data_IF_481419627288
#
_entry.id   IF_481419627288
#
_cell.length_a   1.000
_cell.length_b   1.000
_cell.length_c   1.000
_cell.angle_alpha   90.00
_cell.angle_beta   90.00
_cell.angle_gamma   90.00
#
_symmetry.space_group_name_H-M   'P 1'
#
loop_
_entity.id
_entity.type
_entity.pdbx_description
1 polymer ?
#
# COMPACT_ATOMS: atom_id res chain seq x y z
N UNK A 1 9.57 12.46 4.98
CA UNK A 1 8.98 11.21 5.18
C UNK A 1 7.67 11.08 6.50
N UNK A 2 6.41 11.20 5.62
CA UNK A 2 5.61 11.39 6.74
C UNK A 2 6.05 10.27 7.65
N UNK A 3 5.53 10.43 8.99
CA UNK A 3 5.88 8.94 10.41
C UNK A 3 5.73 7.25 9.53
N UNK A 4 4.35 7.53 9.27
CA UNK A 4 3.78 6.50 8.93
C UNK A 4 4.33 5.31 8.33
N UNK A 5 3.67 4.21 9.18
CA UNK A 5 4.48 2.66 8.96
C UNK A 5 3.26 1.68 8.35
N UNK A 6 3.31 1.53 7.95
CA UNK A 6 2.05 -0.15 6.90
C UNK A 6 3.32 -1.17 7.14
N UNK A 7 2.55 -2.35 7.89
CA UNK A 7 3.31 -3.70 7.95
C UNK A 7 2.22 -4.35 7.26
N UNK A 8 3.07 -5.31 6.54
CA UNK A 8 1.50 -5.85 5.62
C UNK A 8 2.07 -7.60 6.23
N UNK A 9 1.12 -8.07 6.75
CA UNK A 9 1.17 -9.37 7.34
C UNK A 9 0.68 -10.46 6.04
N UNK A 10 1.04 -11.47 5.68
CA UNK A 10 1.19 -12.74 4.65
C UNK A 10 1.55 -14.32 5.08
N UNK A 11 1.31 -14.80 4.29
CA UNK A 11 1.70 -16.23 3.99
C UNK A 11 3.17 -16.00 3.60
N UNK A 12 4.03 -16.78 3.49
CA UNK A 12 5.54 -17.08 2.57
C UNK A 12 5.11 -17.46 0.96
N UNK A 13 3.69 -18.10 1.04
CA UNK A 13 3.64 -18.34 -0.55
C UNK A 13 3.01 -16.95 -1.23
N UNK A 14 2.13 -15.87 -0.68
CA UNK A 14 1.62 -14.63 -1.23
C UNK A 14 2.45 -13.72 -1.57
N UNK A 15 4.11 -13.87 -1.01
CA UNK A 15 5.16 -12.79 -1.12
C UNK A 15 4.93 -12.19 -2.79
N UNK A 16 4.63 -12.94 -3.73
CA UNK A 16 4.54 -12.40 -5.15
C UNK A 16 3.39 -11.66 -5.59
N UNK A 17 2.18 -12.11 -4.96
CA UNK A 17 0.78 -11.09 -4.65
C UNK A 17 1.14 -10.23 -4.39
N UNK A 18 2.10 -10.02 -2.88
CA UNK A 18 1.87 -8.89 -1.74
C UNK A 18 2.74 -8.12 -2.45
N UNK A 19 3.89 -8.64 -3.13
CA UNK A 19 5.00 -7.38 -4.13
C UNK A 19 4.28 -6.80 -5.30
N UNK A 20 3.52 -7.42 -5.80
CA UNK A 20 2.53 -6.80 -7.03
C UNK A 20 1.52 -5.79 -6.14
N UNK A 21 0.64 -6.59 -5.89
CA UNK A 21 -0.12 -5.18 -5.00
C UNK A 21 0.31 -3.99 -4.39
N UNK A 22 1.60 -4.08 -3.63
CA UNK A 22 2.55 -3.41 -3.01
C UNK A 22 3.23 -2.07 -3.93
N UNK A 23 4.06 -3.06 -4.64
CA UNK A 23 4.55 -2.11 -5.81
C UNK A 23 4.43 -0.25 -5.71
N UNK A 24 2.73 -0.48 -6.39
CA UNK A 24 2.70 1.41 -6.15
C UNK A 24 2.48 1.85 -5.20
N UNK A 25 2.06 1.13 -4.01
CA UNK A 25 1.72 1.58 -2.28
C UNK A 25 2.98 2.17 -2.05
N UNK A 26 4.57 1.28 -2.53
CA UNK A 26 5.90 1.56 -1.71
C UNK A 26 6.48 3.39 -2.24
N UNK A 27 5.81 3.74 -2.88
CA UNK A 27 5.76 5.26 -3.56
C UNK A 27 5.63 6.35 -2.77
N UNK A 28 4.61 6.19 -2.07
CA UNK A 28 3.97 7.22 -1.42
C UNK A 28 4.97 7.11 0.07
N UNK A 29 4.36 8.54 0.52
CA UNK A 29 5.59 9.63 1.76
C UNK A 29 5.11 8.48 3.26
N UNK A 30 4.76 7.63 3.00
CA UNK A 30 4.56 6.34 4.36
C UNK A 30 5.30 5.10 4.15
N UNK A 31 6.31 4.54 5.18
CA UNK A 31 7.18 3.38 5.28
C UNK A 31 6.08 2.70 4.78
N UNK A 32 6.74 1.11 3.79
CA UNK A 32 6.16 0.06 4.25
C UNK A 32 6.66 -1.43 4.26
N UNK A 33 6.61 -1.71 5.46
CA UNK A 33 7.23 -3.17 5.29
C UNK A 33 6.37 -4.64 4.89
N UNK A 34 6.92 -5.55 4.79
CA UNK A 34 6.55 -6.84 4.11
C UNK A 34 6.89 -7.75 4.99
N UNK A 35 6.70 -8.96 5.56
CA UNK A 35 7.10 -9.26 6.81
C UNK A 35 8.09 -10.18 6.47
N UNK A 36 7.93 -11.08 5.25
CA UNK A 36 8.94 -12.27 5.08
C UNK A 36 9.84 -12.19 3.87
N UNK A 37 9.97 -10.43 3.71
CA UNK A 37 11.18 -10.18 2.71
C UNK A 37 12.44 -10.47 3.82
N UNK A 38 12.71 -10.41 5.05
CA UNK A 38 13.28 -10.26 5.92
C UNK A 38 13.81 -11.86 6.60
N UNK A 39 12.47 -12.63 7.02
CA UNK A 39 13.04 -13.98 7.48
C UNK A 39 13.94 -14.97 6.78
N UNK A 40 13.66 -14.44 5.86
CA UNK A 40 15.03 -15.55 4.46
C UNK A 40 16.63 -14.22 4.89
N UNK A 41 16.62 -13.58 5.49
CA UNK A 41 18.02 -13.02 5.72
C UNK A 41 18.24 -12.98 7.39
N UNK A 42 18.06 -14.09 8.05
CA UNK A 42 18.41 -14.28 9.20
C UNK A 42 17.73 -13.47 10.20
N UNK A 43 16.95 -12.70 10.15
CA UNK A 43 16.91 -11.38 11.06
C UNK A 43 16.24 -12.35 12.04
N UNK A 44 15.84 -12.15 13.88
CA UNK A 44 15.39 -12.21 14.79
C UNK A 44 13.79 -11.39 14.97
N UNK A 45 12.78 -12.90 15.46
CA UNK A 45 11.71 -12.37 15.32
C UNK A 45 11.39 -11.41 16.05
N UNK A 46 12.11 -10.57 17.04
CA UNK A 46 12.24 -9.63 18.07
C UNK A 46 12.20 -8.32 17.34
N UNK A 47 12.68 -8.28 16.28
CA UNK A 47 12.69 -7.21 15.27
C UNK A 47 11.37 -7.22 14.17
N UNK A 48 10.58 -8.23 14.18
CA UNK A 48 9.04 -7.79 13.70
C UNK A 48 8.00 -7.29 14.43
N UNK A 49 8.19 -8.21 15.72
CA UNK A 49 7.89 -7.52 16.63
C UNK A 49 7.52 -5.95 16.75
N UNK A 50 8.73 -5.47 16.88
CA UNK A 50 9.21 -3.98 17.09
C UNK A 50 8.92 -3.38 15.46
N UNK A 51 8.82 -4.30 14.32
CA UNK A 51 7.93 -3.25 13.78
C UNK A 51 6.51 -3.22 13.49
N UNK A 52 5.92 -4.29 13.88
CA UNK A 52 4.68 -4.60 14.27
C UNK A 52 3.98 -3.42 14.95
N UNK A 53 4.59 -3.53 16.46
CA UNK A 53 4.69 -2.49 17.03
C UNK A 53 4.26 -0.85 16.72
N UNK A 54 5.29 -0.57 15.70
CA UNK A 54 5.65 0.81 15.52
C UNK A 54 4.79 0.92 14.21
N UNK A 55 4.07 0.40 13.84
CA UNK A 55 3.03 0.28 12.46
C UNK A 55 1.97 1.22 13.11
N UNK A 56 1.39 2.06 11.93
CA UNK A 56 0.53 2.54 12.33
C UNK A 56 -0.84 2.25 11.52
N UNK A 57 -0.96 1.54 10.31
CA UNK A 57 -1.99 0.06 9.59
C UNK A 57 -1.24 -1.03 9.77
N UNK A 58 -1.74 -2.44 10.10
CA UNK A 58 -1.70 -3.82 9.31
C UNK A 58 -2.60 -4.42 8.55
N UNK A 59 -2.30 -4.38 7.32
CA UNK A 59 -2.64 -4.61 5.89
C UNK A 59 -2.44 -6.43 6.56
N UNK A 60 -2.93 -7.20 6.47
CA UNK A 60 -3.00 -8.54 6.79
C UNK A 60 -3.85 -9.47 5.66
N UNK A 61 -3.30 -9.71 5.05
CA UNK A 61 -3.50 -10.92 3.31
C UNK A 61 -3.88 -11.98 3.91
N UNK A 62 -5.00 -12.28 3.48
CA UNK A 62 -5.63 -13.48 4.07
C UNK A 62 -6.33 -14.13 2.60
N UNK A 63 -5.42 -14.92 1.66
CA UNK A 63 -5.92 -15.95 1.08
C UNK A 63 -5.97 -17.20 1.30
N UNK A 64 -6.70 -18.16 0.45
CA UNK A 64 -7.10 -19.36 1.24
C UNK A 64 -6.07 -20.00 1.97
N UNK A 65 -4.59 -19.93 1.21
CA UNK A 65 -3.18 -20.15 1.63
C UNK A 65 -2.40 -19.89 3.09
N UNK A 66 -3.36 -18.19 3.37
CA UNK A 66 -2.87 -17.80 4.91
C UNK A 66 -4.08 -18.08 5.40
N UNK A 67 -4.94 -18.31 5.81
CA UNK A 67 -6.22 -18.43 6.37
C UNK A 67 -5.78 -19.62 7.44
N UNK A 68 -4.87 -20.47 7.44
CA UNK A 68 -4.41 -21.19 8.46
C UNK A 68 -3.16 -20.88 9.06
N UNK A 69 -2.42 -20.12 8.40
CA UNK A 69 -1.51 -18.94 9.23
C UNK A 69 -1.59 -18.77 10.29
N UNK A 70 -0.88 -19.40 11.51
CA UNK A 70 -1.08 -19.74 12.75
C UNK A 70 0.04 -18.15 13.06
N UNK A 71 1.47 -17.63 12.21
CA UNK A 71 1.86 -16.24 12.10
C UNK A 71 0.80 -15.08 12.05
N UNK A 72 0.04 -15.00 10.36
CA UNK A 72 -0.80 -14.19 10.56
C UNK A 72 -1.96 -14.21 11.43
N UNK A 73 -2.34 -15.06 12.02
CA UNK A 73 -2.87 -14.83 13.35
C UNK A 73 -2.13 -14.25 14.11
N UNK A 74 -1.52 -14.83 14.56
CA UNK A 74 -0.67 -14.11 15.60
C UNK A 74 -0.11 -12.48 15.62
N UNK A 75 -0.23 -12.14 14.71
CA UNK A 75 0.05 -10.95 14.12
C UNK A 75 -1.05 -9.90 14.33
N UNK A 76 -2.19 -10.70 13.32
CA UNK A 76 -3.23 -9.96 13.68
C UNK A 76 -3.86 -9.66 15.02
N UNK A 77 -3.59 -10.59 15.91
CA UNK A 77 -4.06 -10.83 17.20
C UNK A 77 -3.17 -9.78 18.14
N UNK A 78 -2.04 -9.40 17.70
CA UNK A 78 -0.49 -8.57 18.58
C UNK A 78 -1.30 -7.18 18.40
N UNK A 79 -1.94 -7.04 17.07
CA UNK A 79 -2.37 -5.57 16.49
C UNK A 79 -3.32 -4.72 17.03
N UNK A 80 -4.39 -5.57 16.87
CA UNK A 80 -5.51 -5.63 17.46
C UNK A 80 -5.57 -5.76 19.18
N UNK A 81 -4.50 -6.32 19.93
CA UNK A 81 -4.40 -6.34 21.06
C UNK A 81 -4.07 -4.70 21.58
N UNK A 82 -2.73 -3.79 20.79
CA UNK A 82 -2.20 -2.69 20.55
C UNK A 82 -3.08 -1.87 20.03
N UNK A 83 -4.19 -2.06 19.32
CA UNK A 83 -5.54 -1.25 19.30
C UNK A 83 -4.33 -0.30 17.67
N UNK A 84 -3.65 -1.03 16.84
CA UNK A 84 -3.72 -1.01 15.39
C UNK A 84 -4.67 -1.31 14.88
N UNK A 85 -4.62 -0.44 13.61
CA UNK A 85 -6.45 -0.38 13.19
C UNK A 85 -5.62 -2.10 11.82
N UNK A 86 -6.35 -3.12 12.00
CA UNK A 86 -6.05 -4.09 10.72
C UNK A 86 -7.36 -3.67 9.76
N UNK A 87 -6.07 -3.50 8.33
CA UNK A 87 -6.97 -3.34 7.20
C UNK A 87 -6.88 -5.09 6.34
N UNK A 88 -7.79 -6.22 6.36
CA UNK A 88 -7.93 -7.15 5.83
C UNK A 88 -8.01 -7.04 3.83
N UNK A 89 -7.11 -7.66 3.19
CA UNK A 89 -7.10 -7.75 1.95
C UNK A 89 -7.02 -9.41 1.58
N UNK A 90 -8.25 -9.65 0.97
CA UNK A 90 -8.70 -11.08 1.43
C UNK A 90 -9.31 -11.67 0.00
N UNK A 91 -9.09 -13.16 -0.57
CA UNK A 91 -9.75 -13.36 -1.84
C UNK A 91 -10.38 -14.04 -1.87
N UNK A 92 -11.83 -14.67 -0.70
CA UNK A 92 -12.65 -15.04 -0.35
C UNK A 92 -13.16 -14.18 1.13
N UNK A 93 -14.52 -14.46 1.11
CA UNK A 93 -15.06 -13.88 2.51
C UNK A 93 -15.10 -14.55 3.45
N UNK A 94 -14.84 -15.81 3.46
CA UNK A 94 -14.43 -17.13 4.41
C UNK A 94 -13.00 -16.80 4.83
N UNK A 95 -12.39 -16.00 4.42
CA UNK A 95 -10.98 -16.31 4.76
C UNK A 95 -10.80 -15.07 5.88
N UNK A 96 -11.83 -14.48 6.34
CA UNK A 96 -11.98 -13.18 7.23
C UNK A 96 -12.34 -13.70 8.55
N UNK A 97 -11.41 -14.98 9.25
CA UNK A 97 -11.80 -15.60 10.31
C UNK A 97 -11.31 -14.89 11.34
N UNK A 98 -11.89 -15.31 12.75
CA UNK A 98 -11.89 -14.70 14.09
C UNK A 98 -12.01 -13.41 14.32
N UNK A 99 -10.75 -12.35 14.95
CA UNK A 99 -11.05 -11.15 15.45
C UNK A 99 -11.75 -10.21 14.38
N UNK A 100 -11.48 -10.49 12.75
CA UNK A 100 -11.38 -9.82 11.96
C UNK A 100 -12.60 -9.89 10.77
N UNK A 101 -13.43 -10.58 11.20
CA UNK A 101 -14.67 -11.16 10.65
C UNK A 101 -15.74 -10.02 10.41
N UNK A 102 -15.56 -8.95 11.14
CA UNK A 102 -16.78 -7.72 10.98
C UNK A 102 -15.87 -6.64 10.64
N UNK A 103 -14.68 -6.93 10.39
CA UNK A 103 -13.70 -5.62 9.95
C UNK A 103 -13.68 -5.13 8.16
N UNK A 104 -14.23 -4.22 7.96
CA UNK A 104 -14.09 -4.02 6.25
C UNK A 104 -12.57 -3.86 5.91
N UNK A 105 -12.85 -4.82 4.42
CA UNK A 105 -11.35 -4.99 3.95
C UNK A 105 -11.57 -4.84 2.20
N UNK A 106 -10.60 -5.05 1.58
CA UNK A 106 -10.07 -5.14 0.61
C UNK A 106 -10.15 -6.21 -0.22
N UNK A 107 -11.54 -6.76 -1.28
CA UNK A 107 -11.52 -8.06 -1.79
C UNK A 107 -10.31 -7.88 -2.68
N UNK A 108 -9.46 -9.24 -2.62
CA UNK A 108 -8.84 -9.49 -4.18
C UNK A 108 -9.00 -9.75 -5.60
N UNK A 109 -9.04 -9.08 -6.36
CA UNK A 109 -9.56 -8.94 -7.50
C UNK A 109 -8.85 -9.21 -8.25
N UNK A 110 -8.03 -11.01 -8.65
CA UNK A 110 -7.12 -11.44 -9.38
C UNK A 110 -7.37 -11.40 -11.36
N UNK A 111 -8.43 -10.98 -11.28
CA UNK A 111 -9.12 -10.81 -13.05
C UNK A 111 -8.53 -8.98 -13.17
N UNK A 112 -8.56 -8.16 -12.47
CA UNK A 112 -8.33 -6.82 -11.76
C UNK A 112 -7.57 -6.35 -10.79
N UNK A 113 -6.44 -6.57 -10.88
CA UNK A 113 -5.28 -5.97 -10.11
C UNK A 113 -5.09 -4.72 -9.75
N UNK A 114 -5.89 -4.02 -10.66
CA UNK A 114 -6.11 -2.65 -10.91
C UNK A 114 -6.91 -1.63 -9.71
N UNK A 115 -7.93 -2.58 -9.52
CA UNK A 115 -9.10 -2.64 -8.91
C UNK A 115 -8.70 -2.58 -7.36
N UNK A 116 -8.09 -3.81 -7.03
CA UNK A 116 -7.51 -3.97 -5.96
C UNK A 116 -6.41 -3.16 -5.56
N UNK A 117 -5.97 -2.71 -5.87
CA UNK A 117 -4.72 -1.74 -5.63
C UNK A 117 -5.57 -0.33 -5.44
N UNK A 118 -6.52 -0.34 -6.68
CA UNK A 118 -7.01 1.23 -5.98
C UNK A 118 -7.74 1.26 -4.83
N UNK A 119 -8.53 0.40 -4.49
CA UNK A 119 -9.60 -0.52 -3.36
C UNK A 119 -8.96 0.23 -1.98
N UNK A 120 -6.98 -0.59 -2.42
CA UNK A 120 -6.04 -0.72 -0.88
C UNK A 120 -5.55 0.54 -0.83
N UNK A 121 -5.59 1.26 -1.87
CA UNK A 121 -4.66 2.87 -1.78
C UNK A 121 -6.36 3.48 -1.12
N UNK A 122 -7.58 3.40 -1.53
CA UNK A 122 -8.94 4.12 -0.86
C UNK A 122 -8.79 3.95 0.68
N UNK A 123 -8.81 2.57 1.58
CA UNK A 123 -8.68 2.42 2.37
C UNK A 123 -7.39 2.43 3.32
N UNK A 124 -6.31 2.75 2.80
CA UNK A 124 -4.89 2.90 3.30
C UNK A 124 -5.08 4.92 3.65
N UNK A 125 -5.36 5.13 2.54
CA UNK A 125 -5.82 6.38 2.46
C UNK A 125 -6.75 6.91 3.77
N UNK A 126 -7.66 6.29 3.59
CA UNK A 126 -8.90 6.44 4.89
C UNK A 126 -7.87 6.34 6.59
N UNK A 127 -7.34 5.37 6.54
CA UNK A 127 -7.29 4.73 8.03
C UNK A 127 -5.33 5.58 8.16
N UNK A 128 -4.96 6.09 7.37
CA UNK A 128 -4.04 7.14 7.38
C UNK A 128 -4.33 8.63 7.15
N UNK A 129 -5.41 8.95 6.59
CA UNK A 129 -5.83 10.49 6.60
C UNK A 129 -5.79 11.09 7.89
N UNK A 130 -5.28 12.28 7.69
CA UNK A 130 -4.46 12.89 9.37
C UNK A 130 -5.49 12.64 10.56
N UNK A 131 -4.87 12.17 11.43
CA UNK A 131 -5.49 12.61 12.85
C UNK A 131 -5.56 13.91 13.46
N UNK A 132 -5.52 15.39 12.57
CA UNK A 132 -5.57 16.53 12.85
C UNK A 132 -6.25 17.23 11.79
N UNK A 133 -7.00 17.98 12.41
CA UNK A 133 -8.18 18.89 11.37
C UNK A 133 -7.29 19.82 10.32
N UNK A 134 -6.41 20.20 9.75
CA UNK A 134 -5.60 21.22 9.16
C UNK A 134 -4.90 21.00 8.06
N UNK A 135 -4.82 19.54 7.02
CA UNK A 135 -3.92 19.22 6.16
C UNK A 135 -4.61 18.51 5.39
N UNK A 136 -4.63 18.91 4.46
CA UNK A 136 -5.57 17.90 3.15
C UNK A 136 -4.06 17.02 3.31
N UNK A 137 -4.60 15.42 3.23
CA UNK A 137 -3.16 14.90 3.04
C UNK A 137 -2.59 15.12 1.82
N UNK A 138 -1.31 15.61 1.88
CA UNK A 138 -0.70 15.79 0.35
C UNK A 138 -0.08 14.32 0.52
N UNK A 139 -0.80 13.64 -0.48
CA UNK A 139 -0.56 12.01 -1.02
C UNK A 139 0.05 13.01 -2.18
N UNK A 140 2.00 12.17 -2.28
CA UNK A 140 2.86 12.75 -3.12
C UNK A 140 3.49 11.52 -3.63
N UNK A 141 3.69 11.04 -5.11
CA UNK A 141 4.86 10.31 -5.40
C UNK A 141 6.38 10.80 -5.91
N UNK A 142 6.84 10.61 -5.05
CA UNK A 142 8.44 11.40 -5.26
C UNK A 142 9.38 10.47 -5.47
N UNK A 143 10.24 10.71 -6.91
CA UNK A 143 10.75 9.90 -7.49
C UNK A 143 12.21 10.66 -8.13
N UNK A 144 13.47 9.87 -8.04
CA UNK A 144 14.64 10.28 -9.13
C UNK A 144 14.15 10.07 -10.53
N UNK A 145 14.22 11.78 -11.26
CA UNK A 145 14.29 11.89 -12.22
C UNK A 145 15.22 10.32 -13.21
N UNK A 146 14.02 10.39 -14.34
CA UNK A 146 14.99 8.94 -14.82
C UNK A 146 15.63 9.18 -16.29
N UNK A 147 15.78 10.43 -16.82
CA UNK A 147 16.40 10.95 -17.92
C UNK A 147 18.44 10.57 -17.53
N UNK A 148 18.92 10.34 -18.65
CA UNK A 148 20.21 10.33 -17.94
C UNK A 148 21.16 11.38 -17.57
N UNK A 149 21.96 11.82 -16.47
CA UNK A 149 22.10 13.04 -16.45
C UNK A 149 21.30 13.93 -16.11
N UNK A 150 20.14 13.54 -15.31
CA UNK A 150 19.15 14.19 -14.64
C UNK A 150 18.93 13.34 -13.75
N UNK A 151 19.31 13.63 -11.87
CA UNK A 151 19.25 12.85 -10.92
C UNK A 151 17.79 14.35 -10.37
N UNK A 152 17.12 15.14 -10.83
CA UNK A 152 16.43 15.86 -9.76
C UNK A 152 15.49 15.11 -9.05
N UNK A 153 14.92 14.78 -8.32
CA UNK A 153 13.61 14.60 -7.55
C UNK A 153 11.90 14.91 -8.39
N UNK A 154 11.65 14.10 -9.12
CA UNK A 154 10.07 14.55 -9.49
C UNK A 154 9.33 14.03 -8.34
N UNK A 155 8.22 15.43 -8.42
CA UNK A 155 7.09 15.02 -7.27
C UNK A 155 5.94 15.03 -8.48
N UNK A 156 4.85 14.06 -7.74
CA UNK A 156 3.41 14.01 -8.26
C UNK A 156 2.38 14.30 -7.25
N UNK A 157 2.27 15.43 -7.11
CA UNK A 157 1.14 15.78 -6.41
C UNK A 157 -0.37 14.98 -6.67
N UNK A 158 -0.77 14.40 -5.50
CA UNK A 158 -1.87 13.76 -5.92
C UNK A 158 -3.46 14.62 -4.78
N UNK A 159 -3.74 15.64 -5.41
CA UNK A 159 -4.82 16.94 -4.94
C UNK A 159 -5.79 16.35 -5.13
N UNK A 160 -6.11 15.13 -5.88
CA UNK A 160 -7.69 14.49 -6.57
C UNK A 160 -8.00 13.96 -5.47
N UNK A 161 -9.46 13.41 -5.28
CA UNK A 161 -10.17 12.27 -4.41
C UNK A 161 -10.15 11.37 -5.31
N UNK A 162 -10.00 10.34 -4.44
CA UNK A 162 -10.13 9.31 -4.87
C UNK A 162 -10.71 8.03 -6.27
N UNK A 163 -12.22 8.78 -5.67
CA UNK A 163 -13.44 9.14 -6.90
C UNK A 163 -13.39 9.29 -8.20
N UNK A 164 -12.54 10.39 -7.74
CA UNK A 164 -12.01 11.44 -9.38
C UNK A 164 -11.00 10.49 -10.01
N UNK A 165 -10.09 10.75 -9.10
CA UNK A 165 -9.03 9.02 -9.60
C UNK A 165 -9.28 8.22 -10.20
N UNK A 166 -10.45 7.18 -9.81
CA UNK A 166 -11.13 6.45 -10.45
C UNK A 166 -11.72 6.51 -11.80
N UNK A 167 -12.32 7.70 -12.02
CA UNK A 167 -13.35 7.89 -13.45
C UNK A 167 -12.10 8.74 -14.48
N UNK A 168 -11.42 8.94 -13.99
CA UNK A 168 -9.85 9.22 -14.77
C UNK A 168 -9.46 8.04 -15.57
N UNK A 169 -9.02 7.02 -14.70
CA UNK A 169 -8.71 5.65 -15.22
C UNK A 169 -9.73 5.03 -15.37
N UNK A 170 -11.03 5.02 -15.56
CA UNK A 170 -11.95 4.67 -16.52
C UNK A 170 -12.38 5.24 -17.65
N UNK A 171 -11.94 6.18 -18.06
CA UNK A 171 -11.86 7.20 -19.12
C UNK A 171 -10.53 7.18 -19.84
N UNK A 172 -9.82 6.26 -19.32
CA UNK A 172 -8.29 6.37 -20.17
C UNK A 172 -7.50 7.69 -19.70
N UNK A 173 -7.90 8.41 -19.28
CA UNK A 173 -7.21 9.58 -18.78
C UNK A 173 -5.79 9.21 -18.20
N UNK A 174 -4.65 10.26 -18.41
CA UNK A 174 -3.53 10.02 -16.72
C UNK A 174 -3.29 11.41 -15.79
N UNK A 175 -2.89 10.79 -15.17
CA UNK A 175 -1.67 12.03 -14.38
C UNK A 175 -0.57 12.43 -14.78
N UNK A 176 -0.42 12.91 -14.84
CA UNK A 176 1.10 13.71 -15.38
C UNK A 176 1.68 14.50 -14.39
N UNK A 177 3.12 14.68 -13.82
CA UNK A 177 4.16 15.71 -13.37
C UNK A 177 5.51 15.82 -14.46
N UNK A 178 5.94 16.95 -14.15
CA UNK A 178 7.18 17.12 -15.48
C UNK A 178 8.08 17.45 -14.36
N UNK A 179 10.06 17.16 -14.33
CA UNK A 179 10.59 17.16 -13.85
C UNK A 179 11.12 19.08 -14.08
N UNK A 180 11.27 19.42 -12.98
CA UNK A 180 11.58 20.61 -13.29
C UNK A 180 12.57 21.57 -13.48
N UNK A 181 13.74 20.17 -13.98
CA UNK A 181 14.98 20.71 -14.24
C UNK A 181 15.50 20.63 -15.81
N UNK A 182 14.91 19.23 -16.02
CA UNK A 182 15.34 18.80 -17.67
C UNK A 182 13.84 18.88 -18.16
N UNK A 183 12.62 19.19 -17.55
CA UNK A 183 11.40 19.62 -18.51
C UNK A 183 10.56 18.43 -19.17
N UNK A 184 11.03 16.63 -18.90
CA UNK A 184 10.96 15.93 -19.46
C UNK A 184 9.30 15.55 -18.28
N UNK A 185 8.59 15.30 -19.15
CA UNK A 185 6.56 14.97 -18.78
C UNK A 185 6.55 12.92 -18.37
N UNK A 186 5.92 13.03 -17.17
CA UNK A 186 5.92 11.74 -16.74
C UNK A 186 4.45 11.65 -16.49
N UNK A 187 3.92 10.31 -16.48
CA UNK A 187 2.31 9.96 -16.86
C UNK A 187 2.21 8.66 -15.80
N UNK A 188 1.18 8.57 -15.48
CA UNK A 188 0.89 7.74 -14.42
C UNK A 188 -0.71 7.16 -14.42
N UNK A 189 -1.06 5.84 -14.02
CA UNK A 189 -2.43 5.45 -14.01
C UNK A 189 -2.91 6.12 -13.14
N UNK A 190 -4.27 6.76 -13.05
CA UNK A 190 -4.95 7.62 -11.72
C UNK A 190 -5.28 6.50 -10.90
N UNK A 191 -5.92 5.40 -11.51
CA UNK A 191 -6.47 3.92 -10.37
C UNK A 191 -5.28 3.79 -10.03
N UNK A 192 -4.20 3.37 -10.10
CA UNK A 192 -3.11 2.57 -9.33
C UNK A 192 -1.70 3.58 -9.24
N UNK A 193 -1.75 4.69 -9.66
CA UNK A 193 -0.43 5.34 -9.62
C UNK A 193 0.69 4.46 -10.08
N UNK A 194 0.81 3.92 -11.01
CA UNK A 194 1.65 2.94 -11.37
C UNK A 194 2.42 4.32 -12.46
N UNK A 195 3.56 4.09 -12.82
CA UNK A 195 3.75 4.82 -13.85
C UNK A 195 3.58 4.35 -15.53
N UNK A 196 3.26 4.93 -16.27
CA UNK A 196 2.78 4.37 -17.50
C UNK A 196 3.91 4.41 -18.48
N UNK A 197 4.43 6.02 -18.82
CA UNK A 197 5.71 6.59 -19.76
C UNK A 197 6.38 7.44 -19.52
N UNK A 198 7.23 8.08 -19.94
CA UNK A 198 7.78 9.29 -20.22
C UNK A 198 8.20 10.05 -21.75
N UNK A 199 7.48 11.11 -21.72
CA UNK A 199 7.99 11.76 -22.83
C UNK A 199 8.63 13.29 -22.85
#
# INVERSE_FOLDING_TARGET
MSGEQVFVSHAPDDLELVQDLFSTVKNFPFGVHIALEEIESGRSRARLEGRLANSDVVVAVLTERAATSQWINQETGYALAKGIPVLPLYDSEENRGGFITDVEGVAIDRENPSVTIFNLLCRLRSELAPLSALSVPNWYVRFPCTVSNCDHPVTLEIERSQTKLWKLHQHGQTLSTTCENCGSQYYFDPGTIGYLRRE
#
